data_IF_792807813510
#
_entry.id   IF_792807813510
#
_cell.length_a   1.000
_cell.length_b   1.000
_cell.length_c   1.000
_cell.angle_alpha   90.00
_cell.angle_beta   90.00
_cell.angle_gamma   90.00
#
_symmetry.space_group_name_H-M   'P 1'
#
loop_
_entity.id
_entity.type
_entity.pdbx_description
1 polymer ?
#
# COMPACT_ATOMS: atom_id res chain seq x y z
N UNK A 1 23.66 -6.80 8.84
CA UNK A 1 22.09 -6.49 9.06
C UNK A 1 21.24 -7.39 10.11
N UNK A 2 21.11 -6.78 11.33
CA UNK A 2 20.34 -7.80 12.18
C UNK A 2 19.24 -7.85 12.49
N UNK A 3 18.63 -9.17 12.00
CA UNK A 3 17.44 -9.13 11.91
C UNK A 3 16.59 -9.03 13.13
N UNK A 4 15.65 -8.01 13.25
CA UNK A 4 14.33 -7.45 14.13
C UNK A 4 13.17 -8.55 13.92
N UNK A 5 13.06 -9.27 14.77
CA UNK A 5 12.27 -10.12 14.70
C UNK A 5 11.31 -9.59 16.19
N UNK A 6 10.29 -9.01 15.74
CA UNK A 6 9.25 -8.33 16.93
C UNK A 6 8.16 -9.14 17.33
N UNK A 7 8.60 -10.37 18.35
CA UNK A 7 8.47 -11.03 19.55
C UNK A 7 7.85 -10.83 20.17
N UNK A 8 6.76 -10.28 20.13
CA UNK A 8 5.56 -9.69 21.40
C UNK A 8 6.23 -10.47 22.69
N UNK A 9 6.74 -10.05 23.20
CA UNK A 9 7.17 -10.29 24.97
C UNK A 9 6.59 -9.83 25.76
N UNK A 10 5.63 -10.34 26.58
CA UNK A 10 5.02 -10.35 27.78
C UNK A 10 5.91 -9.84 28.90
N UNK A 11 6.12 -8.85 29.70
CA UNK A 11 7.25 -8.71 30.69
C UNK A 11 6.74 -9.05 31.92
N UNK A 12 6.85 -10.10 32.28
CA UNK A 12 6.17 -10.65 33.58
C UNK A 12 7.73 -10.60 34.95
N UNK A 13 7.18 -9.94 36.15
CA UNK A 13 7.53 -9.51 36.99
C UNK A 13 8.02 -11.04 37.89
N UNK A 14 9.19 -11.42 38.56
CA UNK A 14 9.51 -12.53 39.42
C UNK A 14 9.11 -12.30 40.96
N UNK A 15 8.83 -13.07 41.69
CA UNK A 15 9.00 -12.59 43.10
C UNK A 15 10.44 -12.42 43.79
N UNK A 16 11.28 -12.08 42.56
CA UNK A 16 12.79 -11.63 43.56
C UNK A 16 12.85 -9.87 42.70
N UNK A 17 11.77 -9.37 41.98
CA UNK A 17 11.92 -8.29 41.70
C UNK A 17 12.20 -7.90 40.06
N UNK A 18 13.34 -9.38 39.93
CA UNK A 18 13.89 -9.28 38.03
C UNK A 18 12.07 -8.97 37.17
N UNK A 19 12.47 -8.33 35.85
CA UNK A 19 11.50 -8.51 35.02
C UNK A 19 12.32 -9.51 34.09
N UNK A 20 11.37 -10.49 33.28
CA UNK A 20 11.61 -11.07 32.08
C UNK A 20 10.82 -11.02 31.22
N UNK A 21 11.18 -11.26 29.75
CA UNK A 21 10.67 -11.11 28.97
C UNK A 21 10.20 -12.69 28.32
N UNK A 22 8.90 -12.91 28.45
CA UNK A 22 8.43 -14.54 28.00
C UNK A 22 8.14 -14.36 26.60
N UNK A 23 8.20 -15.28 26.14
CA UNK A 23 7.23 -15.68 24.53
C UNK A 23 5.96 -16.42 24.78
N UNK A 24 4.72 -15.91 24.05
CA UNK A 24 3.60 -16.28 24.00
C UNK A 24 3.46 -17.85 23.99
N UNK A 25 4.69 -18.60 23.12
CA UNK A 25 4.92 -20.33 23.76
C UNK A 25 4.95 -20.66 24.92
N UNK A 26 5.31 -19.92 26.11
CA UNK A 26 5.48 -19.91 27.00
C UNK A 26 4.29 -19.90 28.04
N UNK A 27 2.92 -19.41 27.49
CA UNK A 27 1.65 -19.65 28.22
C UNK A 27 1.22 -21.11 28.56
N UNK A 28 0.62 -20.58 30.23
CA UNK A 28 0.57 -22.29 30.72
C UNK A 28 1.85 -23.02 31.08
N UNK A 29 2.86 -22.75 30.43
CA UNK A 29 4.20 -23.67 30.76
C UNK A 29 4.72 -23.39 32.34
N UNK A 30 4.78 -24.04 33.37
CA UNK A 30 5.94 -23.98 34.11
C UNK A 30 7.39 -23.70 34.01
N UNK A 31 7.73 -22.36 34.65
CA UNK A 31 9.34 -21.32 34.13
C UNK A 31 9.79 -21.40 35.24
N UNK A 32 10.96 -22.05 35.60
CA UNK A 32 11.86 -21.48 36.41
C UNK A 32 12.82 -19.98 36.50
N UNK A 33 12.50 -18.71 37.04
CA UNK A 33 13.47 -17.72 37.42
C UNK A 33 15.10 -18.02 37.18
N UNK A 34 15.48 -17.82 36.61
CA UNK A 34 17.21 -17.80 36.61
C UNK A 34 17.82 -17.05 37.30
N UNK A 35 17.36 -16.48 38.03
CA UNK A 35 18.53 -15.61 39.57
C UNK A 35 17.55 -16.52 40.78
N UNK A 36 16.64 -16.69 40.54
CA UNK A 36 16.29 -17.49 42.14
C UNK A 36 15.79 -18.65 42.45
N UNK A 37 15.83 -19.25 41.16
CA UNK A 37 15.17 -20.73 41.11
C UNK A 37 13.26 -20.91 41.36
N UNK A 38 12.98 -19.92 41.74
CA UNK A 38 11.38 -20.18 41.91
C UNK A 38 11.22 -20.46 40.70
N UNK A 39 9.82 -21.02 40.85
CA UNK A 39 8.97 -21.49 39.16
C UNK A 39 7.80 -21.25 39.78
N UNK A 40 7.04 -20.37 38.25
CA UNK A 40 6.01 -20.26 38.57
C UNK A 40 4.91 -20.47 37.11
N UNK A 41 3.87 -20.25 36.83
CA UNK A 41 2.87 -20.62 35.90
C UNK A 41 2.55 -19.28 35.52
N UNK A 42 2.62 -19.06 33.89
CA UNK A 42 2.12 -17.69 33.11
C UNK A 42 0.90 -17.93 32.88
N UNK A 43 -0.14 -17.30 33.31
CA UNK A 43 -1.68 -17.30 33.13
C UNK A 43 -1.98 -16.94 31.76
N UNK A 44 -2.84 -17.91 30.75
CA UNK A 44 -2.67 -17.35 29.34
C UNK A 44 -3.88 -16.46 29.28
N UNK A 45 -4.54 -15.97 30.37
CA UNK A 45 -5.66 -14.49 30.26
C UNK A 45 -4.96 -13.14 29.99
N UNK A 46 -3.54 -13.41 30.39
CA UNK A 46 -2.65 -12.02 30.01
C UNK A 46 -2.05 -11.92 28.89
N UNK A 47 -2.05 -12.92 28.32
CA UNK A 47 -1.61 -12.60 26.78
C UNK A 47 -2.52 -12.97 26.35
N UNK A 48 -3.95 -13.12 26.40
CA UNK A 48 -5.27 -12.92 25.36
C UNK A 48 -5.64 -11.35 25.51
N UNK A 49 -5.75 -10.67 27.05
CA UNK A 49 -5.82 -9.80 26.62
C UNK A 49 -4.61 -8.73 26.32
N UNK A 50 -3.63 -8.97 26.31
CA UNK A 50 -2.15 -8.20 26.02
C UNK A 50 -2.74 -7.96 23.99
N UNK A 51 -3.26 -9.07 23.76
CA UNK A 51 -3.84 -9.52 22.58
C UNK A 51 -5.33 -8.88 21.90
N UNK A 52 -5.68 -7.41 22.50
CA UNK A 52 -7.13 -7.52 22.80
C UNK A 52 -8.29 -8.42 22.56
N UNK A 53 -8.26 -9.71 23.16
CA UNK A 53 -9.37 -10.70 22.59
C UNK A 53 -9.90 -10.58 24.03
N UNK A 54 -11.27 -9.78 24.35
CA UNK A 54 -12.00 -9.67 25.60
C UNK A 54 -12.33 -11.05 25.92
N UNK A 55 -12.22 -11.42 27.21
CA UNK A 55 -12.19 -13.09 27.89
C UNK A 55 -13.82 -13.52 27.87
N UNK A 56 -14.52 -13.24 26.76
CA UNK A 56 -16.18 -13.17 26.91
C UNK A 56 -16.82 -14.40 26.45
N UNK A 57 -16.01 -14.77 25.13
CA UNK A 57 -16.36 -15.99 24.62
C UNK A 57 -16.76 -16.99 24.47
N UNK A 58 -16.94 -17.65 25.78
CA UNK A 58 -17.33 -18.96 26.27
C UNK A 58 -18.57 -19.40 25.90
N UNK A 59 -18.70 -20.76 25.12
CA UNK A 59 -20.48 -21.32 24.84
C UNK A 59 -21.33 -21.32 25.96
N UNK A 60 -21.96 -20.22 25.96
CA UNK A 60 -23.53 -20.43 26.60
C UNK A 60 -24.05 -21.55 26.04
N UNK A 61 -24.52 -22.27 27.69
CA UNK A 61 -25.54 -23.83 27.28
C UNK A 61 -27.22 -22.90 26.73
N UNK A 62 -27.35 -23.77 25.70
CA UNK A 62 -28.55 -23.69 24.84
C UNK A 62 -29.61 -23.51 25.73
N UNK A 63 -30.52 -22.38 25.62
CA UNK A 63 -31.79 -22.35 25.75
C UNK A 63 -32.81 -22.66 24.95
N UNK A 64 -33.85 -23.78 25.89
CA UNK A 64 -34.56 -25.02 25.33
C UNK A 64 -35.70 -24.33 24.50
N UNK A 65 -36.04 -24.36 23.27
CA UNK A 65 -36.95 -24.19 22.60
C UNK A 65 -38.48 -23.83 22.81
N UNK A 66 -39.22 -22.87 22.48
CA UNK A 66 -40.83 -23.31 22.74
C UNK A 66 -41.33 -23.22 21.61
N UNK A 67 -42.48 -23.75 21.20
CA UNK A 67 -43.13 -23.76 19.99
C UNK A 67 -43.97 -22.82 19.10
N UNK A 68 -43.50 -22.78 17.77
CA UNK A 68 -45.03 -22.29 17.12
C UNK A 68 -45.61 -20.73 17.41
N UNK A 69 -45.60 -20.16 16.74
CA UNK A 69 -46.77 -19.30 16.56
C UNK A 69 -46.20 -18.41 14.76
N UNK A 70 -47.37 -18.33 13.95
CA UNK A 70 -48.55 -17.83 12.91
C UNK A 70 -47.06 -17.01 12.25
N UNK A 71 -47.60 -17.20 10.98
CA UNK A 71 -47.21 -16.09 9.82
C UNK A 71 -48.65 -14.92 9.50
N UNK A 72 -47.93 -14.06 9.44
CA UNK A 72 -48.77 -12.60 9.39
C UNK A 72 -49.36 -12.19 7.41
N UNK A 73 -50.27 -12.04 7.29
CA UNK A 73 -51.06 -12.04 5.68
C UNK A 73 -50.06 -10.86 4.84
N UNK A 74 -50.04 -11.11 3.95
CA UNK A 74 -49.39 -10.21 2.64
C UNK A 74 -50.27 -9.29 2.56
N UNK A 75 -48.68 -8.56 2.34
CA UNK A 75 -49.33 -6.91 1.93
C UNK A 75 -49.88 -6.58 0.73
N UNK A 76 -51.41 -5.99 0.56
CA UNK A 76 -51.96 -5.51 -0.65
C UNK A 76 -50.86 -4.52 -2.06
N UNK A 77 -51.36 -5.31 -2.55
CA UNK A 77 -50.73 -4.82 -3.90
C UNK A 77 -51.09 -2.81 -4.31
N UNK A 78 -49.88 -2.32 -4.24
CA UNK A 78 -50.35 -1.32 -5.08
C UNK A 78 -50.32 -0.39 -5.65
N UNK A 79 -51.23 -0.14 -6.72
CA UNK A 79 -51.65 -0.02 -8.12
C UNK A 79 -50.43 0.50 -8.78
N UNK A 80 -50.36 1.15 -9.39
CA UNK A 80 -49.73 1.68 -10.29
C UNK A 80 -50.07 2.90 -11.00
N UNK A 81 -49.98 3.71 -10.80
CA UNK A 81 -50.57 5.13 -11.93
C UNK A 81 -50.33 5.51 -13.01
N UNK A 82 -51.29 5.59 -13.83
CA UNK A 82 -51.66 5.82 -15.52
C UNK A 82 -50.58 6.80 -15.63
N UNK A 83 -50.50 6.86 -17.35
CA UNK A 83 -49.08 7.31 -18.33
C UNK A 83 -49.79 8.90 -18.27
N UNK A 84 -49.27 10.09 -17.82
CA UNK A 84 -49.46 11.55 -18.13
C UNK A 84 -49.39 12.41 -19.51
N UNK A 85 -50.39 12.80 -20.23
CA UNK A 85 -50.52 13.30 -21.76
C UNK A 85 -49.42 14.20 -21.65
N UNK A 86 -48.84 14.04 -22.94
CA UNK A 86 -47.67 15.36 -23.06
C UNK A 86 -48.50 16.40 -23.58
N UNK A 87 -48.59 17.43 -23.02
CA UNK A 87 -49.24 18.75 -23.18
C UNK A 87 -48.13 19.78 -24.47
N UNK A 88 -48.28 20.17 -25.25
CA UNK A 88 -47.60 21.31 -26.30
C UNK A 88 -47.31 22.76 -25.91
N UNK A 89 -46.38 23.15 -26.58
CA UNK A 89 -46.66 24.50 -26.22
C UNK A 89 -45.68 25.50 -25.15
N UNK A 90 -45.00 26.68 -25.56
CA UNK A 90 -44.33 26.99 -26.95
C UNK A 90 -43.43 27.44 -26.88
N UNK A 91 -42.51 28.08 -28.25
CA UNK A 91 -41.60 29.17 -28.35
C UNK A 91 -41.26 30.32 -27.19
N UNK A 92 -40.34 30.54 -26.98
CA UNK A 92 -39.65 31.44 -26.80
C UNK A 92 -38.46 31.76 -27.14
N UNK A 93 -38.14 32.22 -28.02
CA UNK A 93 -36.38 32.67 -28.83
C UNK A 93 -36.51 34.13 -28.01
N UNK A 94 -35.19 33.76 -27.16
CA UNK A 94 -34.19 34.99 -26.58
C UNK A 94 -33.00 35.14 -27.37
N UNK A 95 -33.12 35.66 -27.89
CA UNK A 95 -31.80 36.83 -29.39
C UNK A 95 -30.78 36.91 -28.08
N UNK A 96 -30.09 36.24 -27.18
CA UNK A 96 -28.65 36.33 -26.56
C UNK A 96 -27.53 36.55 -27.40
N UNK A 97 -26.86 38.04 -27.89
CA UNK A 97 -25.95 38.23 -28.83
C UNK A 97 -24.51 37.95 -27.71
N UNK A 98 -24.09 37.45 -28.42
CA UNK A 98 -22.88 37.27 -26.80
C UNK A 98 -21.83 39.15 -27.33
N UNK A 99 -21.67 39.96 -26.80
CA UNK A 99 -20.99 41.05 -26.28
C UNK A 99 -19.24 40.37 -26.68
N UNK A 100 -18.60 40.61 -27.86
CA UNK A 100 -17.40 40.43 -27.86
C UNK A 100 -16.72 41.41 -27.14
N UNK A 101 -16.39 40.91 -25.91
CA UNK A 101 -15.25 41.69 -25.22
C UNK A 101 -14.21 41.65 -25.85
N UNK A 102 -13.51 43.11 -26.91
CA UNK A 102 -12.10 42.62 -27.11
C UNK A 102 -11.36 43.19 -26.30
N UNK A 103 -10.57 41.71 -25.68
CA UNK A 103 -9.46 41.12 -24.97
C UNK A 103 -8.54 41.87 -25.04
N UNK A 104 -8.21 42.38 -26.87
CA UNK A 104 -6.64 43.09 -27.00
C UNK A 104 -6.63 44.31 -27.15
N UNK A 105 -7.28 45.06 -26.17
CA UNK A 105 -6.82 46.61 -25.68
C UNK A 105 -6.28 46.34 -24.47
N UNK A 106 -6.45 45.23 -23.69
CA UNK A 106 -6.10 45.44 -22.34
C UNK A 106 -4.84 44.63 -21.86
N UNK A 107 -3.97 44.31 -22.80
CA UNK A 107 -2.81 44.06 -23.31
C UNK A 107 -1.19 44.87 -23.18
N UNK A 108 -1.77 46.09 -23.99
CA UNK A 108 -1.01 46.70 -24.53
C UNK A 108 -0.40 48.41 -23.19
N UNK A 109 -0.86 47.80 -21.45
CA UNK A 109 -0.66 49.13 -20.61
C UNK A 109 0.30 48.66 -19.74
N UNK A 110 0.60 47.39 -19.96
CA UNK A 110 1.65 46.26 -19.10
C UNK A 110 3.00 45.95 -19.55
N UNK A 111 3.49 46.95 -20.31
CA UNK A 111 5.30 47.19 -20.49
C UNK A 111 5.46 48.10 -19.46
N UNK A 112 5.28 48.01 -18.59
CA UNK A 112 6.09 49.42 -18.03
C UNK A 112 7.52 48.93 -17.15
N UNK A 113 8.06 49.38 -17.53
CA UNK A 113 9.58 48.90 -17.07
C UNK A 113 10.08 48.59 -15.73
N UNK A 114 10.75 47.34 -15.65
CA UNK A 114 10.73 47.69 -14.13
C UNK A 114 11.97 47.91 -13.72
N UNK A 115 12.39 48.53 -12.80
CA UNK A 115 13.49 49.03 -12.03
C UNK A 115 14.63 47.91 -11.85
N UNK A 116 16.20 48.66 -12.52
CA UNK A 116 17.22 47.58 -12.02
C UNK A 116 17.39 47.34 -10.84
N UNK A 117 17.20 45.99 -10.08
CA UNK A 117 17.47 45.08 -8.62
C UNK A 117 19.07 45.59 -8.59
N UNK A 118 20.05 46.19 -7.74
CA UNK A 118 20.71 46.53 -7.81
C UNK A 118 21.54 45.31 -6.90
N UNK A 119 22.49 44.71 -7.53
CA UNK A 119 23.45 43.12 -7.54
C UNK A 119 23.85 42.88 -5.51
N UNK A 120 23.76 42.61 -5.04
CA UNK A 120 24.60 42.20 -3.50
C UNK A 120 25.77 42.16 -3.65
N UNK A 121 26.53 42.51 -2.81
CA UNK A 121 28.14 42.26 -2.54
C UNK A 121 28.39 40.98 -2.52
N UNK A 122 29.56 40.90 -3.20
CA UNK A 122 30.32 39.76 -2.90
C UNK A 122 30.50 39.35 -1.55
N UNK A 123 30.15 38.31 -0.68
CA UNK A 123 30.36 37.49 0.73
C UNK A 123 31.78 36.99 0.49
N UNK A 124 32.97 37.90 0.86
CA UNK A 124 34.22 36.53 1.47
C UNK A 124 33.90 36.64 2.61
N UNK A 125 34.86 35.52 3.17
CA UNK A 125 35.14 34.51 4.68
C UNK A 125 34.32 34.07 4.84
N UNK A 126 34.85 32.73 4.36
CA UNK A 126 35.60 31.55 5.71
C UNK A 126 34.47 30.78 7.15
N UNK A 127 33.93 30.15 7.04
CA UNK A 127 33.61 29.42 7.94
C UNK A 127 34.75 28.26 7.95
N UNK A 128 35.81 28.02 8.85
CA UNK A 128 36.60 26.04 9.26
C UNK A 128 36.01 25.97 10.56
N UNK A 129 35.03 24.56 10.23
CA UNK A 129 34.42 23.97 11.11
C UNK A 129 35.90 23.04 11.36
N UNK A 130 36.36 23.42 12.59
CA UNK A 130 37.18 22.53 13.20
C UNK A 130 36.20 21.27 14.23
N UNK A 131 36.22 20.30 14.00
CA UNK A 131 36.12 18.82 14.34
C UNK A 131 37.49 18.91 15.68
N UNK A 132 36.76 18.77 16.59
CA UNK A 132 37.18 18.25 17.96
C UNK A 132 37.85 16.80 18.18
N UNK A 133 38.53 16.16 18.10
CA UNK A 133 38.86 14.85 18.45
C UNK A 133 38.45 14.32 19.97
N UNK A 134 37.84 13.58 19.47
CA UNK A 134 37.22 12.97 21.28
C UNK A 134 38.02 11.51 21.07
N UNK A 135 39.03 11.29 21.51
CA UNK A 135 39.47 9.69 21.88
C UNK A 135 39.05 9.14 23.39
N UNK A 136 37.90 7.77 23.33
CA UNK A 136 38.05 7.33 23.97
C UNK A 136 38.72 6.35 24.72
N UNK A 137 39.14 6.49 26.02
CA UNK A 137 40.30 5.98 26.60
C UNK A 137 39.95 3.75 26.47
N UNK A 138 41.30 3.15 26.19
CA UNK A 138 41.28 1.86 26.14
C UNK A 138 40.97 1.07 27.23
N UNK A 139 40.12 0.17 27.39
CA UNK A 139 40.51 -0.37 28.22
C UNK A 139 40.21 -2.28 28.04
N UNK A 140 40.87 -2.97 28.64
CA UNK A 140 41.91 -4.30 28.61
C UNK A 140 40.67 -4.91 28.36
N UNK A 141 41.76 -6.22 27.17
CA UNK A 141 40.88 -7.01 26.51
C UNK A 141 40.72 -8.54 27.58
N UNK A 142 39.86 -8.97 27.17
CA UNK A 142 39.62 -10.46 28.17
C UNK A 142 39.88 -11.69 26.99
N UNK A 143 40.38 -12.35 27.34
CA UNK A 143 41.43 -13.72 26.96
C UNK A 143 40.11 -14.39 25.79
N UNK A 144 40.71 -15.13 24.84
CA UNK A 144 40.06 -15.34 24.16
C UNK A 144 39.99 -17.05 24.70
N UNK A 145 39.29 -17.72 24.78
CA UNK A 145 38.57 -19.01 24.93
C UNK A 145 38.66 -19.83 23.35
N UNK A 146 39.73 -20.57 23.07
CA UNK A 146 39.96 -21.74 22.62
C UNK A 146 38.43 -22.79 23.05
N UNK A 147 37.44 -23.08 22.31
CA UNK A 147 37.01 -24.06 22.01
C UNK A 147 36.75 -25.22 21.16
N UNK A 148 37.98 -25.90 20.83
CA UNK A 148 37.66 -26.71 19.83
C UNK A 148 36.28 -27.55 20.15
N UNK A 149 35.81 -28.49 18.67
CA UNK A 149 34.28 -29.07 19.16
C UNK A 149 33.80 -29.69 17.33
N UNK A 150 35.35 -30.29 16.92
CA UNK A 150 34.56 -30.81 15.85
C UNK A 150 33.38 -31.96 15.88
N UNK A 151 32.55 -31.71 14.76
CA UNK A 151 31.81 -33.07 14.76
C UNK A 151 31.07 -32.83 13.02
N UNK A 152 32.09 -33.95 12.76
CA UNK A 152 31.61 -34.69 11.53
C UNK A 152 30.02 -34.66 11.77
N UNK A 153 29.59 -34.54 10.86
CA UNK A 153 28.13 -35.40 10.69
C UNK A 153 27.68 -34.94 8.73
N UNK A 154 28.73 -35.73 8.55
CA UNK A 154 28.14 -35.74 6.33
C UNK A 154 27.38 -36.60 6.49
N UNK A 155 25.97 -36.77 6.62
CA UNK A 155 24.24 -37.86 6.13
C UNK A 155 23.65 -36.74 5.42
N UNK A 156 24.29 -37.72 4.10
CA UNK A 156 22.99 -37.92 2.78
C UNK A 156 21.80 -36.73 2.69
N UNK A 157 22.03 -36.03 2.02
CA UNK A 157 20.53 -35.15 0.90
C UNK A 157 20.02 -36.35 0.40
N UNK A 158 19.29 -36.95 0.74
CA UNK A 158 18.41 -38.04 0.45
C UNK A 158 16.68 -37.64 0.89
N UNK A 159 16.23 -36.62 0.37
CA UNK A 159 14.95 -35.84 0.53
C UNK A 159 14.15 -35.67 -0.55
N UNK A 160 13.91 -36.29 -1.36
CA UNK A 160 13.02 -35.92 -2.69
C UNK A 160 12.61 -37.50 -3.39
N UNK A 161 11.86 -38.10 -2.60
CA UNK A 161 10.92 -38.77 -3.64
C UNK A 161 10.24 -39.63 -2.02
N UNK A 162 8.69 -39.20 -1.58
CA UNK A 162 7.70 -39.77 -1.84
C UNK A 162 6.41 -39.01 -1.14
N UNK A 163 5.84 -38.36 -2.07
CA UNK A 163 4.43 -37.65 -2.00
C UNK A 163 3.28 -38.47 -1.11
N UNK A 164 3.30 -40.09 -1.00
CA UNK A 164 2.29 -40.79 -0.75
C UNK A 164 2.78 -41.24 0.67
N UNK A 165 3.51 -40.79 1.64
CA UNK A 165 3.76 -41.32 2.87
C UNK A 165 3.83 -40.58 4.02
N UNK A 166 2.96 -39.69 3.96
CA UNK A 166 2.36 -38.78 5.27
C UNK A 166 1.19 -39.10 6.12
N UNK A 167 1.33 -40.49 6.90
CA UNK A 167 0.57 -40.35 7.90
C UNK A 167 0.06 -39.04 8.76
N UNK A 168 -1.24 -38.36 8.49
CA UNK A 168 -1.63 -37.28 8.73
C UNK A 168 -1.37 -37.26 10.40
N UNK A 169 -0.84 -35.94 10.81
CA UNK A 169 -0.65 -35.50 12.12
C UNK A 169 -2.20 -35.71 12.80
N UNK A 170 -2.54 -36.29 13.56
CA UNK A 170 -3.82 -36.30 14.46
C UNK A 170 -3.02 -35.72 15.81
N UNK A 171 -2.99 -33.81 16.27
CA UNK A 171 -2.25 -33.39 16.97
C UNK A 171 -2.50 -31.96 17.17
N UNK A 172 -3.69 -32.05 17.80
CA UNK A 172 -3.61 -30.35 19.13
C UNK A 172 -3.37 -28.98 18.23
N UNK A 173 -4.52 -28.45 17.25
CA UNK A 173 -5.08 -27.02 17.49
C UNK A 173 -3.77 -26.06 17.51
N UNK A 174 -4.27 -24.95 16.67
CA UNK A 174 -3.66 -23.05 16.19
C UNK A 174 -2.45 -23.04 16.26
N UNK A 175 -2.17 -23.47 14.84
CA UNK A 175 -2.83 -22.20 13.89
C UNK A 175 -2.40 -22.79 12.73
N UNK A 176 -3.23 -24.48 12.38
CA UNK A 176 -3.44 -24.61 10.64
C UNK A 176 -3.84 -22.93 9.84
N UNK A 177 -2.88 -22.74 9.04
CA UNK A 177 -2.53 -21.63 8.20
C UNK A 177 -4.09 -22.10 7.21
N UNK A 178 -5.51 -21.67 7.79
CA UNK A 178 -6.51 -22.29 6.59
C UNK A 178 -6.56 -21.65 5.30
N UNK A 179 -6.25 -22.32 4.21
CA UNK A 179 -5.84 -21.58 3.00
C UNK A 179 -7.83 -20.87 2.62
N UNK A 180 -7.29 -20.32 1.55
CA UNK A 180 -8.37 -18.95 1.34
C UNK A 180 -10.00 -19.87 1.17
N UNK A 181 -11.04 -19.57 2.10
CA UNK A 181 -12.32 -20.13 1.98
C UNK A 181 -12.75 -20.57 0.48
N UNK A 182 -12.96 -18.98 -0.10
CA UNK A 182 -13.35 -18.75 -1.06
C UNK A 182 -12.25 -18.86 -2.10
N UNK A 183 -12.91 -18.67 -3.65
CA UNK A 183 -11.74 -18.40 -5.21
C UNK A 183 -11.67 -17.43 -4.67
N UNK A 184 -10.38 -17.07 -5.77
CA UNK A 184 -9.68 -15.85 -6.24
C UNK A 184 -10.54 -15.03 -6.55
N UNK A 185 -11.49 -15.04 -7.39
CA UNK A 185 -12.70 -14.12 -8.89
C UNK A 185 -13.32 -14.06 -7.45
N UNK A 186 -13.83 -14.17 -6.85
CA UNK A 186 -14.97 -14.18 -5.61
C UNK A 186 -14.51 -13.26 -4.60
N UNK A 187 -13.23 -13.30 -4.13
CA UNK A 187 -12.87 -12.09 -3.56
C UNK A 187 -12.53 -10.95 -4.16
N UNK A 188 -11.67 -11.42 -5.49
CA UNK A 188 -11.25 -10.52 -6.43
C UNK A 188 -12.89 -8.99 -6.57
N UNK A 189 -13.93 -9.64 -6.67
CA UNK A 189 -15.36 -8.49 -6.84
C UNK A 189 -15.32 -8.75 -5.12
N UNK A 190 -15.19 -9.08 -4.51
CA UNK A 190 -15.79 -8.77 -3.13
C UNK A 190 -14.76 -7.21 -2.89
N UNK A 191 -13.33 -7.55 -3.53
CA UNK A 191 -12.53 -6.11 -3.07
C UNK A 191 -13.18 -4.72 -4.00
N UNK A 192 -14.10 -4.53 -4.31
CA UNK A 192 -14.58 -3.34 -4.98
C UNK A 192 -15.40 -3.35 -3.56
N UNK A 193 -16.24 -3.88 -2.69
CA UNK A 193 -16.88 -3.68 -1.93
C UNK A 193 -16.07 -3.48 -0.60
N UNK A 194 -14.87 -3.64 -0.43
CA UNK A 194 -13.91 -3.56 0.50
C UNK A 194 -14.18 -2.42 1.67
N UNK A 195 -13.86 -1.45 1.20
CA UNK A 195 -13.74 -0.14 1.80
C UNK A 195 -15.46 0.33 2.75
N UNK A 196 -16.19 -0.70 2.18
CA UNK A 196 -17.29 0.17 2.58
C UNK A 196 -18.25 -1.26 3.81
N UNK A 197 -17.40 -2.44 3.59
CA UNK A 197 -17.81 -3.56 4.08
C UNK A 197 -17.87 -3.13 5.69
N UNK A 198 -17.31 -2.67 6.56
CA UNK A 198 -17.54 -2.35 8.32
C UNK A 198 -17.35 -0.79 7.97
N UNK A 199 -18.07 -0.51 9.14
CA UNK A 199 -18.04 0.83 9.44
C UNK A 199 -16.55 1.21 9.91
N UNK A 200 -15.66 0.25 10.65
CA UNK A 200 -14.56 0.87 10.69
C UNK A 200 -13.73 1.30 9.30
N UNK A 201 -13.94 0.47 8.12
CA UNK A 201 -13.14 0.45 6.99
C UNK A 201 -13.76 1.97 6.11
N UNK A 202 -14.98 2.47 6.49
CA UNK A 202 -15.34 3.22 5.78
C UNK A 202 -15.36 4.90 6.69
N UNK A 203 -14.79 4.36 7.41
CA UNK A 203 -14.03 5.36 8.51
C UNK A 203 -12.63 5.90 8.37
N UNK A 204 -11.57 4.20 7.93
CA UNK A 204 -10.51 4.65 7.52
C UNK A 204 -10.47 5.31 5.97
N UNK A 205 -11.28 4.53 5.09
CA UNK A 205 -11.22 5.19 3.80
C UNK A 205 -11.41 6.72 3.74
N UNK A 206 -12.21 7.07 4.47
CA UNK A 206 -13.01 8.69 4.59
C UNK A 206 -11.66 9.63 4.73
N UNK A 207 -10.48 8.44 5.93
CA UNK A 207 -9.94 9.58 6.30
C UNK A 207 -8.14 9.56 5.48
N UNK A 208 -8.41 8.61 4.44
CA UNK A 208 -7.56 8.44 3.34
C UNK A 208 -7.89 9.65 2.67
N UNK A 209 -9.23 9.64 1.79
CA UNK A 209 -10.04 10.07 1.20
C UNK A 209 -9.55 12.01 1.28
N UNK A 210 -9.35 12.16 2.54
CA UNK A 210 -9.04 13.62 3.34
C UNK A 210 -7.61 14.05 2.84
N UNK A 211 -7.09 13.15 3.42
CA UNK A 211 -5.51 13.13 3.70
C UNK A 211 -5.08 13.41 2.22
N UNK A 212 -5.67 12.57 1.31
CA UNK A 212 -5.09 12.30 -0.01
C UNK A 212 -5.59 13.77 -0.85
N UNK A 213 -6.99 14.53 -0.47
CA UNK A 213 -7.15 15.70 -1.06
C UNK A 213 -6.78 16.65 -0.52
N UNK A 214 -5.92 16.93 0.41
CA UNK A 214 -4.97 17.69 1.04
C UNK A 214 -3.93 18.45 0.05
N UNK A 215 -3.42 17.38 -0.49
CA UNK A 215 -2.69 17.45 -1.64
C UNK A 215 -3.15 18.77 -2.58
N UNK A 216 -4.00 18.78 -2.80
CA UNK A 216 -4.80 19.38 -4.00
C UNK A 216 -4.66 21.11 -3.67
N UNK A 217 -4.53 22.10 -2.19
CA UNK A 217 -4.94 23.15 -1.36
C UNK A 217 -3.02 23.29 -1.39
N UNK A 218 -2.17 22.17 -1.29
CA UNK A 218 -0.74 22.28 -0.92
C UNK A 218 -0.31 22.58 -2.27
N UNK A 219 -0.15 21.47 -3.25
CA UNK A 219 0.38 22.30 -4.30
C UNK A 219 0.47 23.34 -4.94
N UNK A 220 -0.73 24.46 -4.46
CA UNK A 220 -0.82 25.83 -5.15
C UNK A 220 0.61 26.77 -3.85
N UNK A 221 1.47 25.80 -2.67
CA UNK A 221 1.76 26.41 -2.43
C UNK A 221 3.54 26.73 -2.66
N UNK A 222 3.25 25.72 -3.93
CA UNK A 222 5.00 25.67 -4.77
C UNK A 222 6.02 24.84 -4.28
N UNK A 223 6.77 25.39 -4.11
CA UNK A 223 8.33 24.12 -3.44
C UNK A 223 8.31 24.08 -1.86
N UNK A 224 7.57 25.16 -1.33
CA UNK A 224 7.08 24.74 0.09
C UNK A 224 6.21 23.46 0.84
N UNK A 225 5.33 23.27 -0.66
CA UNK A 225 4.87 21.98 -0.51
C UNK A 225 5.72 20.95 -0.14
N UNK A 226 6.64 20.42 -1.05
CA UNK A 226 7.39 19.37 -1.27
C UNK A 226 7.51 18.70 0.13
N UNK A 227 7.57 18.96 1.26
CA UNK A 227 7.61 18.65 2.64
C UNK A 227 6.66 17.99 2.73
N UNK A 228 5.05 18.51 3.01
CA UNK A 228 3.84 18.52 3.58
C UNK A 228 3.49 16.85 2.05
N UNK A 229 3.68 17.38 1.14
CA UNK A 229 3.62 16.14 0.06
C UNK A 229 4.04 15.14 0.09
N UNK A 230 5.50 15.04 0.19
CA UNK A 230 5.97 14.11 0.77
C UNK A 230 5.66 13.01 2.38
N UNK A 231 4.87 14.11 3.02
CA UNK A 231 4.84 13.00 4.33
C UNK A 231 3.56 12.51 4.12
N UNK A 232 2.70 12.97 3.48
CA UNK A 232 1.41 12.79 3.08
C UNK A 232 1.87 11.42 2.33
N UNK A 233 2.49 11.44 1.29
CA UNK A 233 3.09 10.70 0.31
C UNK A 233 3.25 8.69 1.11
N UNK A 234 4.34 9.47 1.84
CA UNK A 234 4.89 8.28 2.57
C UNK A 234 3.90 7.53 3.82
N UNK A 235 3.07 8.23 4.35
CA UNK A 235 1.91 8.10 4.78
C UNK A 235 1.09 7.02 4.28
N UNK A 236 0.26 7.39 2.62
CA UNK A 236 -0.28 6.69 1.98
C UNK A 236 0.49 5.54 1.46
N UNK A 237 1.50 5.51 1.10
CA UNK A 237 2.23 4.66 0.84
C UNK A 237 2.64 3.63 2.36
N UNK A 238 2.64 3.85 3.37
CA UNK A 238 2.59 2.67 4.31
C UNK A 238 1.11 2.29 4.03
N UNK A 239 0.05 2.78 4.49
CA UNK A 239 -1.31 1.86 3.96
C UNK A 239 -1.45 1.15 3.30
N UNK A 240 -1.10 1.37 2.28
CA UNK A 240 -1.03 0.61 0.66
C UNK A 240 -0.25 -0.80 0.78
N UNK A 241 0.93 -0.44 1.55
CA UNK A 241 1.91 -1.57 1.62
C UNK A 241 1.24 -2.49 2.64
N UNK A 242 0.57 -2.13 3.92
CA UNK A 242 -0.27 -2.59 4.58
C UNK A 242 -1.49 -3.29 4.63
N UNK A 243 -2.06 -2.60 3.15
CA UNK A 243 -3.20 -3.44 2.75
C UNK A 243 -2.72 -4.81 2.07
N UNK A 244 -0.96 -4.44 1.26
CA UNK A 244 -1.06 -5.92 0.27
C UNK A 244 -0.83 -6.71 2.07
N UNK A 245 -0.20 -6.76 2.75
CA UNK A 245 0.38 -7.77 3.88
C UNK A 245 -1.10 -8.08 4.62
N UNK A 246 -1.78 -7.37 5.06
CA UNK A 246 -2.64 -7.52 5.53
C UNK A 246 -3.93 -8.53 4.84
N UNK A 247 -3.95 -8.36 3.73
CA UNK A 247 -5.10 -9.00 2.71
C UNK A 247 -3.97 -10.47 2.00
N UNK A 248 -2.72 -10.24 2.54
CA UNK A 248 -2.11 -11.46 2.39
C UNK A 248 -1.85 -12.74 3.28
N UNK A 249 -2.21 -12.30 4.27
CA UNK A 249 -2.05 -12.43 5.74
C UNK A 249 -4.07 -13.46 5.92
N UNK A 250 -4.81 -13.04 5.08
CA UNK A 250 -6.25 -13.11 5.51
C UNK A 250 -6.69 -12.48 5.87
N UNK A 251 -6.32 -10.93 6.17
CA UNK A 251 -7.53 -10.24 6.94
C UNK A 251 -8.48 -9.19 5.82
N UNK A 252 -9.49 -9.33 6.23
CA UNK A 252 -10.06 -9.06 5.39
C UNK A 252 -11.07 -7.08 6.26
N UNK A 253 -9.64 -6.60 6.79
CA UNK A 253 -10.42 -5.06 7.11
C UNK A 253 -9.10 -4.45 6.70
N UNK A 254 -9.55 -3.05 6.98
CA UNK A 254 -8.55 -2.17 6.20
C UNK A 254 -7.54 -1.83 7.25
N UNK A 255 -6.25 -1.93 7.22
CA UNK A 255 -5.25 -1.79 8.15
C UNK A 255 -5.39 -0.19 8.55
N UNK A 256 -5.29 -0.22 10.17
CA UNK A 256 -6.04 1.14 11.32
C UNK A 256 -4.44 1.45 10.83
N UNK A 257 -4.45 3.38 10.83
CA UNK A 257 -3.26 4.13 10.87
C UNK A 257 -2.35 4.09 12.13
N UNK A 258 -1.75 3.27 12.18
CA UNK A 258 -0.26 3.53 13.32
C UNK A 258 0.09 4.31 13.33
N UNK A 259 0.51 5.39 14.23
CA UNK A 259 1.97 5.86 14.52
C UNK A 259 2.50 5.61 15.50
N UNK A 260 3.03 4.49 15.66
CA UNK A 260 3.60 3.72 16.98
C UNK A 260 5.15 4.02 16.84
N UNK A 261 5.61 3.43 15.60
CA UNK A 261 7.05 3.14 16.03
C UNK A 261 7.87 4.55 15.57
N UNK A 262 7.29 5.73 14.86
CA UNK A 262 8.18 6.90 14.64
C UNK A 262 8.37 7.48 13.52
N UNK A 263 8.42 8.90 13.24
CA UNK A 263 8.38 9.55 11.63
C UNK A 263 8.85 8.42 10.58
N UNK A 264 10.46 7.90 11.14
CA UNK A 264 11.06 7.40 10.17
C UNK A 264 10.42 5.66 9.71
N UNK A 265 10.06 5.26 10.29
CA UNK A 265 9.76 4.06 10.05
C UNK A 265 8.25 3.55 9.91
N UNK A 266 7.52 4.60 10.07
CA UNK A 266 6.10 5.04 9.58
C UNK A 266 5.90 5.86 8.14
N UNK A 267 6.44 6.65 8.29
CA UNK A 267 6.49 7.30 6.37
C UNK A 267 7.86 7.30 5.98
N UNK A 268 9.13 7.42 6.44
CA UNK A 268 9.79 6.97 5.13
C UNK A 268 10.17 6.20 4.57
N UNK A 269 10.65 5.12 5.62
CA UNK A 269 10.89 3.84 4.94
C UNK A 269 9.56 3.23 4.14
N UNK A 270 8.24 3.22 4.35
CA UNK A 270 7.49 2.97 3.54
C UNK A 270 7.40 3.93 2.12
N UNK A 271 7.57 5.34 2.77
CA UNK A 271 7.72 6.02 0.91
C UNK A 271 8.58 5.64 -0.27
N UNK A 272 9.81 5.10 0.82
CA UNK A 272 11.45 4.48 -0.05
C UNK A 272 11.03 3.41 -0.48
N UNK A 273 10.32 2.42 0.28
CA UNK A 273 9.91 1.20 -0.31
C UNK A 273 9.13 0.99 -1.55
N UNK A 274 7.72 1.80 -1.17
CA UNK A 274 6.96 2.22 -2.72
C UNK A 274 7.65 2.80 -4.03
N UNK A 275 8.67 3.67 -3.30
CA UNK A 275 9.22 4.47 -4.66
C UNK A 275 10.47 3.41 -4.84
N UNK A 276 10.81 2.75 -4.60
CA UNK A 276 11.71 1.45 -4.91
C UNK A 276 11.01 0.55 -5.59
N UNK A 277 10.08 -0.09 -5.21
CA UNK A 277 9.15 -0.54 -6.06
C UNK A 277 9.07 0.02 -7.63
N UNK A 278 8.23 1.60 -7.28
CA UNK A 278 8.29 2.21 -8.87
C UNK A 278 9.99 2.34 -9.67
N UNK A 279 10.97 3.03 -8.90
CA UNK A 279 12.33 2.83 -9.46
C UNK A 279 12.39 1.59 -9.84
N UNK A 280 12.30 0.61 -9.62
CA UNK A 280 12.66 -0.99 -9.89
C UNK A 280 11.93 -1.23 -11.37
N UNK A 281 10.56 -0.92 -11.76
CA UNK A 281 9.42 -1.13 -12.35
C UNK A 281 9.62 -0.44 -13.17
N UNK A 282 9.57 0.77 -13.07
CA UNK A 282 10.00 1.99 -14.62
C UNK A 282 11.21 2.01 -14.40
N UNK A 283 12.17 1.80 -14.34
CA UNK A 283 13.86 2.08 -14.50
C UNK A 283 13.95 2.08 -15.63
N UNK A 284 13.50 0.22 -16.70
CA UNK A 284 13.77 0.60 -17.89
C UNK A 284 13.59 1.51 -18.75
N UNK A 285 12.09 2.11 -18.72
CA UNK A 285 11.13 2.87 -19.23
C UNK A 285 11.93 4.25 -19.39
N UNK A 286 12.42 4.50 -18.05
CA UNK A 286 13.10 5.83 -17.58
C UNK A 286 14.24 6.07 -18.50
N UNK A 287 15.02 4.79 -18.10
CA UNK A 287 16.77 5.02 -19.07
C UNK A 287 16.57 5.04 -20.25
N UNK A 288 15.64 4.67 -21.39
CA UNK A 288 15.27 4.55 -22.37
C UNK A 288 14.88 6.16 -22.73
N UNK A 289 14.00 6.82 -22.24
CA UNK A 289 13.60 8.22 -22.41
C UNK A 289 15.26 9.22 -21.84
N UNK A 290 15.79 8.77 -21.01
CA UNK A 290 17.20 9.27 -21.06
C UNK A 290 18.03 9.29 -21.84
N UNK A 291 18.03 8.14 -22.22
CA UNK A 291 18.66 7.61 -23.05
C UNK A 291 18.87 8.32 -24.80
N UNK A 292 17.51 8.15 -24.99
CA UNK A 292 16.66 8.91 -26.23
C UNK A 292 17.25 10.47 -26.14
N UNK A 293 16.59 11.57 -25.13
CA UNK A 293 16.92 12.34 -24.69
C UNK A 293 18.51 12.85 -24.65
N UNK A 294 19.42 12.54 -24.49
CA UNK A 294 20.78 12.24 -25.03
C UNK A 294 21.49 12.19 -26.50
N UNK A 295 20.57 11.27 -27.38
CA UNK A 295 20.79 11.42 -28.40
C UNK A 295 21.83 9.73 -28.69
N UNK A 296 21.64 9.25 -27.70
CA UNK A 296 22.57 7.96 -27.58
C UNK A 296 22.07 6.64 -28.08
N UNK A 297 20.78 6.75 -28.54
CA UNK A 297 20.52 5.87 -29.28
C UNK A 297 20.10 5.74 -30.83
N UNK A 298 20.57 4.58 -31.80
CA UNK A 298 20.48 4.84 -33.18
C UNK A 298 18.91 5.14 -33.58
N UNK A 299 18.75 6.03 -34.35
CA UNK A 299 17.54 6.23 -34.85
C UNK A 299 16.30 5.04 -35.18
N UNK A 300 17.08 3.91 -35.71
CA UNK A 300 16.21 2.63 -36.02
C UNK A 300 14.98 2.22 -34.51
N UNK A 301 16.13 2.86 -33.20
CA UNK A 301 15.70 2.41 -31.67
C UNK A 301 14.73 3.50 -31.19
N UNK A 302 14.57 4.63 -31.84
CA UNK A 302 14.19 6.06 -31.02
C UNK A 302 12.65 5.11 -32.26
N UNK A 303 11.47 4.64 -31.41
CA UNK A 303 10.29 4.52 -31.58
C UNK A 303 8.96 4.89 -31.00
N UNK A 304 8.47 5.45 -30.52
CA UNK A 304 6.97 5.50 -29.98
C UNK A 304 6.43 4.26 -29.40
N UNK A 305 6.50 3.67 -29.95
CA UNK A 305 5.99 1.77 -29.81
C UNK A 305 6.85 1.35 -29.01
N UNK A 306 8.52 1.39 -28.90
CA UNK A 306 9.60 0.62 -28.24
C UNK A 306 9.14 1.26 -26.87
N UNK A 307 8.83 2.92 -26.30
CA UNK A 307 8.71 3.51 -25.32
C UNK A 307 7.33 3.09 -24.91
N UNK A 308 6.29 2.66 -25.47
CA UNK A 308 5.18 2.34 -24.93
C UNK A 308 5.21 0.78 -24.73
N UNK A 309 6.47 -0.11 -25.33
CA UNK A 309 6.54 -1.33 -24.57
C UNK A 309 7.65 -1.34 -23.39
N UNK A 310 8.21 -0.67 -23.56
CA UNK A 310 9.20 -0.33 -22.20
C UNK A 310 7.93 0.18 -20.74
N UNK A 311 6.97 0.81 -21.00
CA UNK A 311 5.75 1.51 -20.22
C UNK A 311 4.61 0.44 -19.66
N UNK A 312 4.33 -0.75 -20.72
CA UNK A 312 3.74 -1.05 -20.66
C UNK A 312 4.45 -2.42 -19.66
N UNK A 313 5.53 -2.97 -20.21
CA UNK A 313 6.32 -3.72 -19.33
C UNK A 313 6.78 -3.48 -17.92
N UNK A 314 6.89 -1.71 -17.63
CA UNK A 314 6.84 -1.83 -16.35
C UNK A 314 5.56 -1.69 -14.84
N UNK A 315 4.78 -1.28 -15.84
CA UNK A 315 3.43 -1.78 -15.27
C UNK A 315 2.54 -2.67 -14.92
N UNK A 316 3.18 -3.55 -15.78
CA UNK A 316 3.10 -4.56 -16.01
C UNK A 316 3.60 -5.38 -14.66
N UNK A 317 4.82 -5.45 -14.95
CA UNK A 317 5.60 -6.02 -13.58
C UNK A 317 5.54 -5.35 -12.28
N UNK A 318 5.08 -4.13 -12.16
CA UNK A 318 4.66 -3.27 -11.23
C UNK A 318 3.91 -3.74 -10.13
N UNK A 319 2.74 -5.31 -9.69
CA UNK A 319 2.16 -5.48 -8.46
C UNK A 319 3.36 -6.60 -7.89
N UNK A 320 4.09 -7.21 -8.69
CA UNK A 320 4.94 -7.69 -8.53
C UNK A 320 6.03 -7.22 -7.52
N UNK A 321 6.72 -6.34 -8.10
CA UNK A 321 7.93 -5.60 -7.76
C UNK A 321 7.01 -5.42 -6.29
N UNK A 322 5.63 -4.23 -5.79
CA UNK A 322 5.38 -4.22 -4.73
C UNK A 322 4.90 -5.23 -3.53
N UNK A 323 4.69 -6.71 -3.90
CA UNK A 323 4.35 -7.97 -3.05
C UNK A 323 5.99 -7.92 -3.01
N UNK A 324 6.92 -7.60 -3.44
CA UNK A 324 8.47 -8.04 -3.09
C UNK A 324 8.74 -6.67 -1.89
N UNK A 325 8.73 -5.93 -2.33
CA UNK A 325 9.03 -4.98 -1.40
C UNK A 325 8.09 -4.12 0.16
N UNK A 326 7.02 -4.98 -0.16
CA UNK A 326 5.85 -5.16 0.68
C UNK A 326 6.20 -6.03 1.80
N UNK A 327 6.45 -7.39 1.24
CA UNK A 327 7.09 -8.52 2.11
C UNK A 327 8.81 -8.33 2.56
N UNK A 328 9.46 -7.38 2.24
CA UNK A 328 10.71 -7.09 2.12
C UNK A 328 11.99 -8.29 1.57
N UNK A 329 11.47 -8.76 0.19
CA UNK A 329 11.74 -9.52 -0.37
C UNK A 329 12.81 -9.57 -1.70
N UNK A 330 13.76 -8.11 -1.51
CA UNK A 330 14.19 -8.17 -2.60
C UNK A 330 15.54 -8.71 -3.17
N UNK A 331 16.22 -9.86 -2.27
CA UNK A 331 16.91 -10.38 -2.90
C UNK A 331 16.16 -11.44 -4.49
N UNK A 332 14.88 -11.49 -4.36
CA UNK A 332 14.01 -12.20 -5.13
C UNK A 332 14.16 -11.79 -6.86
N UNK A 333 14.70 -10.21 -6.47
CA UNK A 333 14.36 -9.23 -8.02
C UNK A 333 15.46 -9.95 -8.99
N UNK A 334 16.53 -10.46 -8.38
CA UNK A 334 17.52 -10.98 -9.31
C UNK A 334 16.96 -12.51 -9.88
N UNK A 335 15.79 -13.10 -9.27
CA UNK A 335 15.30 -14.64 -10.36
C UNK A 335 14.12 -14.41 -10.40
N UNK A 336 14.72 -13.54 -11.78
CA UNK A 336 13.58 -13.08 -13.19
C UNK A 336 12.69 -14.41 -13.63
N UNK A 337 13.44 -15.61 -13.81
CA UNK A 337 13.09 -16.36 -14.44
C UNK A 337 11.92 -16.80 -13.04
N UNK A 338 11.92 -17.10 -12.23
CA UNK A 338 11.08 -17.51 -10.96
C UNK A 338 9.39 -16.63 -11.00
N UNK A 339 9.76 -15.52 -10.85
CA UNK A 339 8.46 -14.31 -11.70
C UNK A 339 7.91 -14.62 -12.62
N UNK A 340 8.40 -14.51 -13.80
CA UNK A 340 7.78 -14.87 -14.89
C UNK A 340 7.09 -16.58 -14.87
N UNK A 341 7.54 -17.56 -14.35
CA UNK A 341 7.11 -18.80 -14.67
C UNK A 341 5.73 -18.68 -13.71
N UNK A 342 5.83 -17.95 -12.53
CA UNK A 342 4.65 -17.77 -11.80
C UNK A 342 3.69 -17.00 -12.31
N UNK A 343 4.04 -15.46 -13.19
CA UNK A 343 3.14 -14.85 -13.65
C UNK A 343 2.26 -15.86 -14.64
N UNK A 344 3.02 -16.73 -15.72
CA UNK A 344 2.56 -17.29 -16.81
C UNK A 344 1.36 -18.47 -16.42
N UNK A 345 1.80 -18.52 -14.74
CA UNK A 345 1.10 -20.08 -14.41
C UNK A 345 -0.64 -19.20 -13.39
N UNK A 346 -0.23 -18.18 -13.53
CA UNK A 346 -1.63 -17.66 -12.84
C UNK A 346 -1.88 -16.51 -13.60
N UNK A 347 -1.99 -16.41 -14.95
CA UNK A 347 -1.93 -15.10 -15.85
C UNK A 347 -3.46 -14.95 -16.02
N UNK A 348 -4.21 -15.47 -15.70
CA UNK A 348 -5.73 -14.70 -15.49
C UNK A 348 -6.07 -14.18 -14.61
N UNK A 349 -5.66 -14.61 -13.10
CA UNK A 349 -5.61 -13.77 -11.86
C UNK A 349 -4.82 -12.64 -11.97
N UNK A 350 -3.60 -12.42 -12.60
CA UNK A 350 -2.59 -11.12 -13.07
C UNK A 350 -3.12 -10.24 -14.08
N UNK A 351 -3.43 -10.81 -15.28
CA UNK A 351 -4.09 -9.77 -15.97
C UNK A 351 -5.50 -8.83 -15.59
N UNK A 352 -6.35 -9.93 -14.10
CA UNK A 352 -7.17 -9.13 -13.66
C UNK A 352 -6.57 -7.79 -12.94
N UNK A 353 -5.59 -8.14 -11.89
CA UNK A 353 -4.49 -7.17 -11.21
C UNK A 353 -4.08 -5.55 -12.16
N UNK A 354 -2.95 -6.33 -13.48
CA UNK A 354 -3.30 -5.67 -14.73
C UNK A 354 -4.10 -4.47 -14.98
N UNK A 355 -5.02 -5.10 -15.49
CA UNK A 355 -6.40 -4.02 -15.70
C UNK A 355 -6.54 -2.98 -14.59
N UNK A 356 -7.10 -3.54 -13.74
CA UNK A 356 -6.97 -2.85 -12.33
C UNK A 356 -6.06 -1.24 -12.11
N UNK A 357 -4.68 -1.92 -12.64
CA UNK A 357 -4.06 -0.69 -12.95
C UNK A 357 -3.55 -0.13 -14.32
N UNK A 358 -4.00 -0.39 -15.16
CA UNK A 358 -4.40 0.13 -16.21
C UNK A 358 -5.06 1.39 -15.95
N UNK A 359 -6.37 0.93 -15.37
CA UNK A 359 -7.65 1.63 -14.85
C UNK A 359 -6.65 2.88 -14.22
N UNK A 360 -6.06 2.39 -12.91
CA UNK A 360 -5.66 3.55 -12.28
C UNK A 360 -4.50 4.57 -12.96
N UNK A 361 -3.58 4.25 -13.37
CA UNK A 361 -2.57 4.32 -14.87
C UNK A 361 -3.57 5.36 -15.83
N UNK A 362 -4.80 5.17 -16.05
CA UNK A 362 -5.88 6.08 -16.69
C UNK A 362 -6.04 7.04 -16.01
N UNK A 363 -6.71 7.18 -14.72
CA UNK A 363 -6.67 8.28 -14.07
C UNK A 363 -5.79 9.44 -14.24
N UNK A 364 -5.13 8.62 -13.56
CA UNK A 364 -3.27 9.53 -13.74
C UNK A 364 -2.90 10.01 -14.89
N UNK A 365 -2.98 8.97 -16.05
CA UNK A 365 -2.57 9.89 -16.93
C UNK A 365 -3.19 11.12 -18.44
N UNK A 366 -4.89 10.96 -17.74
CA UNK A 366 -5.49 11.67 -18.24
C UNK A 366 -5.26 13.27 -18.15
N UNK A 367 -4.61 14.03 -16.89
CA UNK A 367 -3.86 15.10 -16.91
C UNK A 367 -2.88 15.48 -18.47
N UNK A 368 -1.99 14.11 -18.26
CA UNK A 368 -1.21 14.19 -19.99
C UNK A 368 -1.51 14.31 -21.12
N UNK A 369 -2.74 13.92 -21.06
CA UNK A 369 -3.36 13.56 -22.51
C UNK A 369 -4.22 14.72 -22.72
N UNK A 370 -4.94 15.50 -22.00
CA UNK A 370 -5.46 16.87 -22.25
C UNK A 370 -4.10 18.14 -22.33
N UNK A 371 -3.13 18.01 -21.58
CA UNK A 371 -1.57 18.40 -22.40
C UNK A 371 -1.47 18.45 -23.87
N UNK A 372 -1.07 17.51 -23.95
CA UNK A 372 -0.40 16.86 -25.23
C UNK A 372 -2.16 16.70 -26.37
N UNK A 373 -2.96 16.62 -26.18
CA UNK A 373 -4.21 17.12 -26.88
C UNK A 373 -4.03 18.63 -27.13
N UNK A 374 -3.95 19.78 -26.55
CA UNK A 374 -3.80 20.71 -26.20
C UNK A 374 -2.83 21.33 -27.55
N UNK A 375 -1.45 20.45 -27.09
CA UNK A 375 -0.35 20.86 -28.35
C UNK A 375 -0.42 20.84 -29.00
N UNK A 376 -1.05 19.49 -29.97
CA UNK A 376 -1.13 19.40 -31.53
C UNK A 376 -2.60 20.28 -31.96
N UNK A 377 -2.97 20.80 -31.14
CA UNK A 377 -4.25 21.90 -31.69
C UNK A 377 -5.21 20.75 -31.75
N UNK A 378 -5.42 19.95 -31.13
CA UNK A 378 -6.87 18.91 -30.97
C UNK A 378 -7.60 19.62 -30.51
N UNK A 379 -8.70 20.85 -30.78
CA UNK A 379 -9.70 21.57 -29.97
C UNK A 379 -10.76 20.45 -29.66
N UNK A 380 -10.32 19.94 -28.66
CA UNK A 380 -11.56 19.03 -27.54
C UNK A 380 -11.76 20.52 -26.69
N UNK A 381 -13.04 21.38 -26.98
CA UNK A 381 -13.94 22.02 -26.40
C UNK A 381 -14.35 21.17 -24.85
N UNK A 382 -12.92 21.83 -24.22
CA UNK A 382 -13.26 21.64 -22.26
C UNK A 382 -13.22 22.72 -21.78
N UNK A 383 -14.76 22.45 -21.53
CA UNK A 383 -16.06 23.59 -20.58
C UNK A 383 -14.48 24.27 -19.96
N UNK A 384 -15.13 25.30 -19.92
CA UNK A 384 -14.52 26.46 -19.12
C UNK A 384 -14.92 26.40 -17.37
N UNK A 385 -14.60 25.85 -17.24
CA UNK A 385 -14.70 25.29 -15.35
C UNK A 385 -14.58 26.24 -14.73
N UNK A 386 -14.93 27.10 -14.07
CA UNK A 386 -15.37 27.77 -12.74
C UNK A 386 -14.04 27.20 -11.60
N UNK A 387 -12.87 27.83 -10.98
CA UNK A 387 -12.07 27.70 -10.36
C UNK A 387 -12.33 26.71 -9.00
N UNK A 388 -13.91 26.77 -8.46
CA UNK A 388 -14.53 25.83 -8.38
C UNK A 388 -14.84 24.49 -8.28
N UNK A 389 -15.09 24.37 -9.91
CA UNK A 389 -15.55 23.18 -10.08
C UNK A 389 -14.45 22.35 -10.79
N UNK A 390 -13.60 23.41 -10.77
CA UNK A 390 -12.18 22.84 -11.29
C UNK A 390 -11.65 21.66 -10.04
N UNK A 391 -11.80 22.39 -8.91
CA UNK A 391 -11.47 21.84 -7.32
C UNK A 391 -11.94 20.76 -7.13
N UNK A 392 -13.06 21.01 -7.68
CA UNK A 392 -14.38 19.50 -6.78
C UNK A 392 -14.02 18.57 -8.00
N UNK A 393 -13.58 18.46 -9.35
CA UNK A 393 -13.63 17.46 -9.89
C UNK A 393 -12.20 16.83 -9.54
N UNK A 394 -11.14 17.67 -9.57
CA UNK A 394 -10.33 16.88 -9.20
C UNK A 394 -10.14 16.04 -8.15
N UNK A 395 -10.58 17.21 -6.66
CA UNK A 395 -11.05 15.94 -5.70
C UNK A 395 -11.72 14.91 -6.12
N UNK A 396 -12.82 14.56 -6.58
CA UNK A 396 -13.29 13.53 -7.49
C UNK A 396 -12.76 12.46 -7.95
N UNK A 397 -11.38 13.27 -8.79
CA UNK A 397 -10.61 12.14 -9.23
C UNK A 397 -9.71 12.10 -8.00
N UNK A 398 -9.24 12.19 -7.25
CA UNK A 398 -7.96 11.92 -6.89
C UNK A 398 -9.01 10.70 -5.32
N UNK A 399 -10.72 11.27 -5.42
CA UNK A 399 -10.84 10.30 -4.08
C UNK A 399 -11.47 8.82 -5.29
N UNK A 400 -11.60 8.52 -6.35
CA UNK A 400 -11.85 7.70 -7.18
C UNK A 400 -9.85 6.96 -7.89
N UNK A 401 -9.46 7.46 -7.80
CA UNK A 401 -7.63 7.20 -7.37
C UNK A 401 -7.48 6.25 -6.10
N UNK A 402 -7.59 7.29 -5.08
CA UNK A 402 -7.66 6.03 -3.76
C UNK A 402 -8.06 5.31 -3.56
N UNK A 403 -9.63 5.16 -3.87
CA UNK A 403 -10.72 3.99 -3.91
C UNK A 403 -9.91 2.74 -5.12
N UNK A 404 -9.51 3.29 -6.48
CA UNK A 404 -9.32 2.27 -7.23
C UNK A 404 -7.68 1.65 -6.89
N UNK A 405 -6.88 2.21 -6.55
CA UNK A 405 -5.78 1.96 -6.11
C UNK A 405 -5.45 1.14 -4.97
N UNK A 406 -6.79 1.52 -3.50
CA UNK A 406 -6.87 0.58 -2.21
C UNK A 406 -7.42 -0.91 -3.24
N UNK A 407 -8.34 -0.92 -4.34
CA UNK A 407 -8.86 -2.28 -4.49
C UNK A 407 -7.76 -2.80 -5.84
N UNK A 408 -6.63 -2.25 -5.93
CA UNK A 408 -5.41 -2.95 -6.92
C UNK A 408 -4.58 -2.95 -5.48
N UNK A 409 -4.55 -2.92 -4.57
CA UNK A 409 -3.66 -3.14 -3.32
C UNK A 409 -3.92 -4.38 -2.89
N UNK A 410 -5.29 -4.86 -2.21
CA UNK A 410 -6.07 -5.72 -2.03
C UNK A 410 -5.74 -6.56 -2.71
N UNK A 411 -6.21 -6.80 -4.69
CA UNK A 411 -5.99 -7.82 -5.73
C UNK A 411 -4.48 -8.11 -5.65
N UNK A 412 -3.62 -7.47 -5.41
CA UNK A 412 -1.95 -7.95 -5.35
C UNK A 412 -1.81 -9.15 -3.74
N UNK A 413 -2.54 -8.28 -2.58
CA UNK A 413 -2.51 -9.27 -1.81
C UNK A 413 -3.04 -10.57 -1.77
N UNK A 414 -4.69 -10.28 -2.20
CA UNK A 414 -5.13 -11.92 -2.81
C UNK A 414 -4.44 -13.00 -3.27
N UNK A 415 -3.84 -12.09 -4.59
CA UNK A 415 -2.95 -12.61 -5.14
C UNK A 415 -2.03 -13.05 -4.65
N UNK A 416 -1.57 -13.10 -3.70
CA UNK A 416 -0.24 -13.75 -3.15
C UNK A 416 -0.94 -14.74 -2.01
N UNK A 417 -2.28 -14.64 -1.22
CA UNK A 417 -3.02 -15.53 -0.20
C UNK A 417 -2.98 -16.96 -1.19
N UNK A 418 -3.92 -16.50 -2.67
CA UNK A 418 -4.02 -17.39 -2.96
C UNK A 418 -3.46 -18.19 -3.64
N UNK A 419 -2.08 -17.68 -4.63
CA UNK A 419 -1.15 -18.23 -5.22
C UNK A 419 0.05 -18.43 -4.18
N UNK A 420 0.13 -18.40 -2.84
CA UNK A 420 1.47 -18.43 -2.17
C UNK A 420 2.17 -20.20 -2.33
N UNK A 421 1.78 -20.83 -2.67
CA UNK A 421 2.35 -22.15 -2.63
C UNK A 421 3.31 -22.72 -3.98
N UNK A 422 2.61 -21.94 -5.01
CA UNK A 422 3.28 -21.85 -6.27
C UNK A 422 4.83 -20.77 -6.15
N UNK A 423 4.52 -19.61 -5.55
CA UNK A 423 5.82 -18.79 -5.02
C UNK A 423 6.58 -19.59 -4.41
N UNK A 424 7.88 -19.67 -4.91
CA UNK A 424 8.89 -20.35 -4.35
C UNK A 424 9.74 -19.88 -2.92
N UNK A 425 8.74 -18.95 -3.05
CA UNK A 425 9.36 -17.71 -2.04
C UNK A 425 9.27 -18.39 -0.35
N UNK A 426 9.86 -18.68 0.39
CA UNK A 426 9.74 -18.74 1.85
C UNK A 426 9.89 -17.45 2.26
N UNK A 427 8.83 -16.52 2.82
CA UNK A 427 9.21 -15.66 3.65
C UNK A 427 9.67 -15.63 5.18
N UNK A 428 10.26 -15.43 5.65
CA UNK A 428 10.89 -16.17 7.25
C UNK A 428 10.55 -15.03 8.49
#
# INVERSE_FOLDING_TARGET
MARWKFRMALRVKCRCGKMFQVSARLADKKIACASCGWSFTIPRARFDTAQGRSAGDGPSPAPSRPASAQTPPEPARVSSPAPVAPGPSPLSALDNEPAQLDLDSAIADLSGTLPEIPSPPAAADGFELKLADDDPPSGPSPARVESQGQTDDTTGVEYARDPLARPGPRGSGKDVIQGPARGFWTDAFQSFVYPFRTGANVITFIMICVASALRIPLSMLGCYALIPIFIIFGWIASLYLSVVQETASGSDDLPGIKMEDGFIDDIVKPALKYLGAFAVSMGPALAYVILMAANVLPEALVSGAALLAWLAGGIFLWPVFVLLFAFNALDMIYRIDLIFTTIFRTLGAYVSIWLMLLLVGFTWLLPLIAVIAAAINLNIPIPTLDFGSSMAIEAAFDVLDVYLTIVSMRLIGLYYLHFKRRFTLVFE
#
